data_IF_464117712866
#
_entry.id   IF_464117712866
#
_cell.length_a   1.000
_cell.length_b   1.000
_cell.length_c   1.000
_cell.angle_alpha   90.00
_cell.angle_beta   90.00
_cell.angle_gamma   90.00
#
_symmetry.space_group_name_H-M   'P 1'
#
loop_
_entity.id
_entity.type
_entity.pdbx_description
1 polymer ?
#
# COMPACT_ATOMS: atom_id res chain seq x y z
N UNK A 1 -20.85 -37.16 11.30
CA UNK A 1 -20.36 -36.86 12.78
C UNK A 1 -19.59 -37.99 13.26
N UNK A 2 -19.87 -39.03 13.16
CA UNK A 2 -18.75 -40.34 12.66
C UNK A 2 -17.60 -40.18 12.28
N UNK A 3 -17.52 -39.67 11.39
CA UNK A 3 -15.84 -39.07 10.75
C UNK A 3 -14.94 -37.93 11.27
N UNK A 4 -16.25 -37.15 12.30
CA UNK A 4 -15.54 -35.93 12.83
C UNK A 4 -14.87 -36.99 14.34
N UNK A 5 -15.40 -37.75 15.05
CA UNK A 5 -14.92 -38.34 16.08
C UNK A 5 -13.76 -39.41 15.67
N UNK A 6 -13.59 -39.48 14.68
CA UNK A 6 -12.16 -40.71 14.04
C UNK A 6 -11.28 -39.73 14.42
N UNK A 7 -11.26 -38.84 13.54
CA UNK A 7 -10.61 -37.69 13.31
C UNK A 7 -10.07 -36.62 14.50
N UNK A 8 -10.58 -36.68 15.86
CA UNK A 8 -10.65 -36.15 16.91
C UNK A 8 -9.35 -35.53 17.45
N UNK A 9 -8.39 -36.72 17.75
CA UNK A 9 -6.72 -36.80 17.91
C UNK A 9 -6.02 -36.16 16.98
N UNK A 10 -6.29 -36.12 15.91
CA UNK A 10 -5.50 -35.49 14.37
C UNK A 10 -5.54 -34.05 14.36
N UNK A 11 -6.77 -33.39 14.74
CA UNK A 11 -7.06 -32.13 15.02
C UNK A 11 -6.06 -31.34 15.92
N UNK A 12 -5.70 -30.74 15.27
CA UNK A 12 -4.07 -29.70 16.51
C UNK A 12 -4.74 -28.06 16.29
N UNK A 13 -4.49 -27.86 17.79
CA UNK A 13 -4.63 -26.40 17.87
C UNK A 13 -4.04 -25.74 16.81
N UNK A 14 -4.23 -24.86 15.95
CA UNK A 14 -3.85 -23.45 15.38
C UNK A 14 -4.04 -22.35 15.48
N UNK A 15 -4.45 -21.60 16.66
CA UNK A 15 -4.07 -20.50 17.33
C UNK A 15 -2.58 -20.38 18.44
N UNK A 16 -1.83 -19.71 18.67
CA UNK A 16 -1.27 -20.07 19.89
C UNK A 16 -2.32 -19.37 21.17
N UNK A 17 -1.36 -20.60 22.01
CA UNK A 17 -2.50 -20.63 23.26
C UNK A 17 -2.58 -19.81 24.13
N UNK A 18 -1.91 -18.42 23.88
CA UNK A 18 -1.96 -17.06 24.79
C UNK A 18 -2.96 -16.68 24.12
N UNK A 19 -3.66 -16.42 22.85
CA UNK A 19 -4.47 -15.91 22.55
C UNK A 19 -5.83 -16.60 22.60
N UNK A 20 -5.88 -17.56 22.46
CA UNK A 20 -6.97 -18.93 22.88
C UNK A 20 -7.50 -17.94 24.32
N UNK A 21 -6.51 -18.37 25.59
CA UNK A 21 -6.54 -18.28 26.25
C UNK A 21 -6.84 -16.65 26.68
N UNK A 22 -6.99 -15.91 25.93
CA UNK A 22 -7.08 -14.11 25.99
C UNK A 22 -8.59 -14.00 25.53
N UNK A 23 -9.32 -14.35 24.49
CA UNK A 23 -10.59 -14.89 23.89
C UNK A 23 -11.24 -15.58 24.41
N UNK A 24 -10.85 -16.52 25.54
CA UNK A 24 -11.83 -17.96 25.86
C UNK A 24 -12.18 -18.58 24.79
N UNK A 25 -11.51 -18.66 23.80
CA UNK A 25 -12.04 -19.51 22.76
C UNK A 25 -11.99 -21.26 23.22
N UNK A 26 -12.84 -22.22 22.70
CA UNK A 26 -13.35 -23.04 22.54
C UNK A 26 -11.91 -24.17 21.90
N UNK A 27 -11.59 -25.39 22.11
CA UNK A 27 -10.85 -26.41 21.23
C UNK A 27 -10.97 -25.98 19.82
N UNK A 28 -10.21 -26.51 19.11
CA UNK A 28 -10.12 -26.25 17.61
C UNK A 28 -11.49 -27.12 17.39
N UNK A 29 -10.99 -27.92 17.64
CA UNK A 29 -11.95 -29.40 17.05
C UNK A 29 -13.24 -29.26 17.62
N UNK A 30 -13.82 -28.38 18.87
CA UNK A 30 -15.14 -28.29 19.29
C UNK A 30 -15.34 -27.10 18.31
N UNK A 31 -14.69 -26.14 17.98
CA UNK A 31 -14.69 -24.83 17.23
C UNK A 31 -15.24 -25.44 15.50
N UNK A 32 -14.35 -26.53 15.17
CA UNK A 32 -15.04 -27.45 13.83
C UNK A 32 -16.51 -28.16 13.57
N UNK A 33 -16.36 -28.65 14.96
CA UNK A 33 -17.93 -29.59 14.70
C UNK A 33 -19.45 -28.56 15.35
N UNK A 34 -18.67 -27.52 15.88
CA UNK A 34 -20.17 -26.35 15.54
C UNK A 34 -20.20 -25.76 14.72
N UNK A 35 -18.75 -25.25 13.96
CA UNK A 35 -19.23 -24.93 12.77
C UNK A 35 -20.19 -25.25 11.89
N UNK A 36 -20.26 -26.75 11.90
CA UNK A 36 -20.81 -27.81 10.94
C UNK A 36 -22.20 -28.73 11.40
N UNK A 37 -22.00 -28.97 12.74
CA UNK A 37 -22.91 -29.31 13.60
C UNK A 37 -23.91 -28.42 14.76
N UNK A 38 -24.18 -26.79 14.73
CA UNK A 38 -24.33 -26.36 16.27
C UNK A 38 -24.99 -26.88 16.99
N UNK A 39 -25.48 -26.50 18.31
CA UNK A 39 -26.68 -26.86 18.87
C UNK A 39 -27.78 -25.55 18.88
N UNK A 40 -26.98 -24.79 18.82
CA UNK A 40 -27.57 -23.32 18.66
C UNK A 40 -27.17 -22.07 17.91
N UNK A 41 -27.64 -21.09 17.93
CA UNK A 41 -26.75 -20.21 17.17
C UNK A 41 -26.26 -19.05 17.76
N UNK A 42 -25.99 -19.20 19.29
CA UNK A 42 -24.94 -18.27 20.29
C UNK A 42 -23.76 -19.81 19.77
N UNK A 43 -23.82 -20.74 19.85
CA UNK A 43 -22.41 -21.83 19.63
C UNK A 43 -22.10 -21.44 18.17
N UNK A 44 -22.97 -21.28 17.35
CA UNK A 44 -22.49 -21.62 15.69
C UNK A 44 -21.26 -19.57 15.73
N UNK A 45 -22.29 -18.96 16.44
CA UNK A 45 -21.86 -17.10 16.31
C UNK A 45 -19.98 -17.42 16.98
N UNK A 46 -19.75 -17.84 17.75
CA UNK A 46 -18.73 -18.55 18.53
C UNK A 46 -17.82 -18.75 17.53
N UNK A 47 -18.19 -19.87 16.58
CA UNK A 47 -17.44 -20.89 16.23
C UNK A 47 -17.44 -19.66 15.00
N UNK A 48 -17.77 -19.11 14.20
CA UNK A 48 -17.89 -18.09 13.02
C UNK A 48 -16.90 -17.28 13.76
N UNK A 49 -16.71 -16.38 14.97
CA UNK A 49 -16.06 -15.45 15.38
C UNK A 49 -14.48 -15.79 15.58
N UNK A 50 -13.87 -17.60 16.04
CA UNK A 50 -12.99 -18.25 15.94
C UNK A 50 -12.42 -18.19 14.48
N UNK A 51 -12.91 -18.47 13.64
CA UNK A 51 -12.86 -18.59 12.35
C UNK A 51 -12.29 -17.19 11.52
N UNK A 52 -13.04 -15.72 11.78
CA UNK A 52 -12.79 -14.90 11.52
C UNK A 52 -11.40 -14.19 11.82
N UNK A 53 -11.59 -14.63 13.61
CA UNK A 53 -9.98 -13.91 13.99
C UNK A 53 -9.12 -14.48 13.87
N UNK A 54 -9.15 -16.23 13.39
CA UNK A 54 -7.99 -16.91 12.82
C UNK A 54 -7.33 -16.51 11.54
N UNK A 55 -8.41 -15.96 10.23
CA UNK A 55 -7.94 -15.85 9.04
C UNK A 55 -7.60 -14.29 9.01
N UNK A 56 -7.87 -13.35 10.01
CA UNK A 56 -7.39 -12.07 9.94
C UNK A 56 -5.89 -11.84 10.60
N UNK A 57 -5.63 -13.23 11.64
CA UNK A 57 -4.77 -13.41 12.32
C UNK A 57 -3.58 -13.77 10.97
N UNK A 58 -3.87 -14.53 10.67
CA UNK A 58 -2.93 -14.99 9.65
C UNK A 58 -2.52 -14.12 8.15
N UNK A 59 -3.48 -13.22 8.00
CA UNK A 59 -3.22 -12.06 7.37
C UNK A 59 -2.48 -11.02 7.98
N UNK A 60 -3.10 -11.15 8.94
CA UNK A 60 -1.66 -9.67 10.12
C UNK A 60 -0.28 -10.04 10.18
N UNK A 61 -0.30 -11.71 10.38
CA UNK A 61 1.00 -12.16 10.52
C UNK A 61 1.49 -11.76 9.53
N UNK A 62 1.30 -12.35 7.86
CA UNK A 62 1.76 -12.46 6.53
C UNK A 62 1.92 -10.83 6.70
N UNK A 63 1.25 -10.05 6.71
CA UNK A 63 1.70 -8.30 6.75
C UNK A 63 2.92 -8.19 7.68
N UNK A 64 2.89 -8.30 8.47
CA UNK A 64 3.91 -7.79 9.59
C UNK A 64 5.43 -8.86 9.27
N UNK A 65 5.26 -10.01 9.13
CA UNK A 65 6.23 -10.96 8.54
C UNK A 65 7.06 -10.27 7.49
N UNK A 66 6.21 -9.54 6.00
CA UNK A 66 6.55 -9.18 4.64
C UNK A 66 7.31 -7.80 4.92
N UNK A 67 6.56 -7.01 6.11
CA UNK A 67 7.32 -5.96 6.70
C UNK A 67 8.88 -6.20 7.14
N UNK A 68 8.79 -7.02 8.00
CA UNK A 68 9.83 -7.07 8.45
C UNK A 68 11.12 -7.55 7.77
N UNK A 69 11.13 -8.06 6.67
CA UNK A 69 11.90 -8.49 5.63
C UNK A 69 11.88 -7.53 4.73
N UNK A 70 11.67 -6.35 4.64
CA UNK A 70 11.80 -5.23 3.70
C UNK A 70 12.17 -3.85 4.44
N UNK A 71 12.13 -3.91 5.75
CA UNK A 71 12.92 -3.23 6.95
C UNK A 71 13.97 -3.35 6.73
N UNK A 72 14.95 -4.88 6.29
CA UNK A 72 16.24 -5.06 6.28
C UNK A 72 17.41 -4.43 5.23
N UNK A 73 16.62 -4.17 4.27
CA UNK A 73 17.62 -3.44 3.29
C UNK A 73 17.65 -2.38 3.09
N UNK A 74 18.93 -2.30 3.47
CA UNK A 74 19.46 -0.75 3.76
C UNK A 74 19.31 -0.26 2.38
N UNK A 75 18.28 0.50 2.33
CA UNK A 75 17.84 1.55 1.13
C UNK A 75 19.00 2.42 0.53
N UNK A 76 20.02 2.31 -0.28
CA UNK A 76 20.34 3.10 -0.86
C UNK A 76 20.31 4.08 -1.19
N UNK A 77 19.39 5.34 -0.63
CA UNK A 77 19.07 6.30 -1.51
C UNK A 77 20.12 7.45 -0.66
N UNK A 78 20.07 8.23 -2.15
CA UNK A 78 20.97 10.05 -2.32
C UNK A 78 20.02 10.66 -1.20
N UNK A 79 20.59 11.60 -0.49
CA UNK A 79 19.84 12.64 0.39
C UNK A 79 19.45 13.82 -1.56
N UNK A 80 18.27 14.36 -1.06
CA UNK A 80 17.73 15.14 -1.98
C UNK A 80 17.49 16.52 -0.69
N UNK A 81 17.88 17.77 -2.29
CA UNK A 81 17.98 19.02 -1.38
C UNK A 81 16.06 19.02 -1.72
N UNK A 82 15.47 18.63 -1.97
CA UNK A 82 13.97 18.95 -2.46
C UNK A 82 13.94 20.27 -3.25
N UNK A 83 15.01 20.30 -4.51
CA UNK A 83 15.08 21.60 -5.13
C UNK A 83 13.66 21.74 -5.98
N UNK A 84 13.31 19.93 -6.87
CA UNK A 84 12.53 19.88 -7.19
C UNK A 84 10.94 20.19 -6.92
N UNK A 85 11.05 19.53 -5.96
CA UNK A 85 9.41 19.88 -4.63
C UNK A 85 9.05 20.98 -4.26
N UNK A 86 10.01 21.73 -4.01
CA UNK A 86 10.15 23.31 -3.62
C UNK A 86 9.51 24.64 -5.30
N UNK A 87 10.40 23.92 -6.08
CA UNK A 87 9.48 24.44 -7.40
C UNK A 87 8.43 24.12 -7.86
N UNK A 88 7.90 23.11 -7.51
CA UNK A 88 6.37 22.46 -7.83
C UNK A 88 5.82 23.12 -6.56
N UNK A 89 5.98 23.38 -5.18
CA UNK A 89 5.49 23.93 -4.71
C UNK A 89 4.78 25.67 -4.88
N UNK A 90 6.01 26.23 -5.57
CA UNK A 90 5.69 27.49 -5.91
C UNK A 90 5.11 27.97 -7.19
N UNK A 91 4.74 26.81 -8.07
CA UNK A 91 3.95 26.54 -8.82
C UNK A 91 2.75 26.45 -8.88
N UNK A 92 2.40 26.22 -7.60
CA UNK A 92 0.80 25.88 -7.61
C UNK A 92 -0.13 27.01 -7.65
N UNK A 93 -0.96 27.27 -8.25
CA UNK A 93 -1.82 28.40 -7.97
C UNK A 93 -2.75 29.10 -6.33
N UNK A 94 -1.85 28.20 -5.70
CA UNK A 94 -2.34 28.19 -3.93
C UNK A 94 -1.48 27.75 -3.33
N UNK A 95 -1.33 28.49 -1.94
CA UNK A 95 -0.77 27.96 -1.11
C UNK A 95 -1.07 26.40 -0.12
N UNK A 96 0.01 25.58 -0.21
CA UNK A 96 -0.42 24.25 0.60
C UNK A 96 -1.12 24.36 2.15
N UNK A 97 -2.06 23.93 2.13
CA UNK A 97 -2.79 23.85 3.57
C UNK A 97 -1.55 23.68 4.74
N UNK A 98 -1.62 23.70 6.27
CA UNK A 98 -1.12 23.69 7.40
C UNK A 98 -0.73 21.56 7.36
N UNK A 99 -1.73 21.36 6.91
CA UNK A 99 -1.81 19.64 6.73
C UNK A 99 -1.10 18.67 5.88
N UNK A 100 -0.88 19.16 4.76
CA UNK A 100 -0.98 18.83 3.86
C UNK A 100 1.14 19.37 3.93
N UNK A 101 1.10 20.80 4.07
CA UNK A 101 2.67 20.47 4.73
C UNK A 101 3.77 19.80 5.47
N UNK A 102 2.96 19.50 6.76
CA UNK A 102 2.71 18.68 7.69
C UNK A 102 3.14 16.77 7.42
N UNK A 103 2.24 16.68 6.14
CA UNK A 103 2.12 15.00 5.61
C UNK A 103 3.62 15.08 5.02
N UNK A 104 3.81 16.72 3.89
CA UNK A 104 4.84 16.38 3.04
C UNK A 104 6.26 16.11 4.04
N UNK A 105 6.42 17.16 5.12
CA UNK A 105 7.55 16.79 5.96
C UNK A 105 7.89 16.24 6.77
N UNK A 106 6.67 14.89 6.67
CA UNK A 106 6.47 13.85 7.53
C UNK A 106 7.26 12.35 6.47
N UNK A 107 6.89 12.83 4.94
CA UNK A 107 7.53 11.90 4.08
C UNK A 107 8.67 12.01 4.04
N UNK A 108 9.22 13.31 4.03
CA UNK A 108 10.57 13.79 3.65
C UNK A 108 11.80 13.41 5.18
N UNK A 109 11.42 13.33 6.34
CA UNK A 109 12.42 13.28 7.21
C UNK A 109 12.10 11.34 7.07
N UNK A 110 10.98 10.24 6.74
CA UNK A 110 11.25 9.32 6.67
C UNK A 110 11.90 8.82 5.56
N UNK A 111 12.11 9.84 4.18
CA UNK A 111 12.69 9.99 3.23
C UNK A 111 14.41 9.36 3.48
N UNK A 112 14.69 10.56 4.30
CA UNK A 112 16.19 11.08 4.74
C UNK A 112 16.49 10.15 5.48
N UNK A 113 15.96 9.63 6.73
CA UNK A 113 15.95 8.78 7.56
C UNK A 113 16.83 7.02 6.75
N UNK A 114 16.24 7.11 5.48
CA UNK A 114 16.40 6.21 4.80
C UNK A 114 15.18 4.94 4.85
N UNK A 115 14.30 5.05 5.75
CA UNK A 115 12.86 4.08 6.06
C UNK A 115 12.72 3.63 4.79
N UNK A 116 11.99 2.10 4.74
CA UNK A 116 10.69 1.96 3.70
C UNK A 116 9.66 3.19 3.89
N UNK A 117 8.81 3.53 3.30
CA UNK A 117 7.78 3.97 2.84
C UNK A 117 6.79 3.79 2.98
N UNK A 118 6.02 3.25 3.62
CA UNK A 118 4.32 2.64 3.35
C UNK A 118 3.65 3.29 4.33
N UNK A 119 3.31 4.41 3.51
CA UNK A 119 2.33 5.05 3.96
C UNK A 119 1.45 5.56 3.55
N UNK A 120 -0.36 5.74 4.15
CA UNK A 120 -1.69 5.72 3.34
C UNK A 120 -1.67 7.49 4.30
N UNK A 121 -2.27 8.20 2.76
CA UNK A 121 -2.35 9.07 2.70
C UNK A 121 -4.15 9.53 3.34
N UNK A 122 -4.74 9.47 4.24
CA UNK A 122 -6.29 9.90 4.08
C UNK A 122 -6.68 11.08 4.57
N UNK A 123 -7.96 11.78 3.50
CA UNK A 123 -8.61 12.80 3.90
C UNK A 123 -9.70 12.92 3.03
N UNK A 124 -10.39 13.89 2.57
CA UNK A 124 -11.85 13.76 2.31
C UNK A 124 -11.32 13.85 0.73
N UNK A 125 -12.17 14.10 0.23
CA UNK A 125 -12.48 14.52 -1.42
C UNK A 125 -11.88 15.72 -2.16
N UNK A 126 -10.84 15.67 -2.25
CA UNK A 126 -10.70 17.63 -3.10
C UNK A 126 -9.68 18.13 -1.81
N UNK A 127 -9.67 17.55 -0.86
CA UNK A 127 -8.18 17.60 -0.04
C UNK A 127 -6.81 18.01 -0.32
N UNK A 128 -6.68 17.63 -1.41
CA UNK A 128 -5.22 18.16 -2.01
C UNK A 128 -4.37 16.60 -2.04
N UNK A 129 -4.77 15.20 -1.80
CA UNK A 129 -4.04 14.19 -1.42
C UNK A 129 -2.95 14.50 -2.55
N UNK A 130 -3.62 14.54 -3.93
CA UNK A 130 -2.46 14.59 -5.00
C UNK A 130 -1.29 14.86 -4.95
N UNK A 131 -1.64 16.56 -4.80
CA UNK A 131 -0.59 17.25 -4.67
C UNK A 131 0.56 16.85 -3.67
N UNK A 132 0.17 16.37 -2.72
CA UNK A 132 1.19 15.75 -1.17
C UNK A 132 1.64 14.29 -1.82
N UNK A 133 1.13 13.82 -2.68
CA UNK A 133 2.09 13.01 -3.71
C UNK A 133 2.78 13.30 -4.56
N UNK A 134 2.44 14.25 -5.40
CA UNK A 134 3.57 14.77 -6.27
C UNK A 134 4.13 15.69 -5.68
N UNK A 135 4.38 16.09 -4.57
CA UNK A 135 5.44 17.29 -4.20
C UNK A 135 6.42 16.00 -3.47
N UNK A 136 5.86 15.06 -2.75
CA UNK A 136 6.61 13.67 -2.70
C UNK A 136 7.78 13.16 -3.54
N UNK A 137 6.90 12.76 -4.67
CA UNK A 137 7.47 11.76 -5.62
C UNK A 137 8.65 12.86 -6.27
N UNK A 138 8.77 14.39 -6.37
CA UNK A 138 9.72 14.78 -6.74
C UNK A 138 11.00 14.27 -6.28
N UNK A 139 10.96 14.02 -5.29
CA UNK A 139 12.39 13.77 -3.84
C UNK A 139 12.89 12.72 -4.79
N UNK A 140 12.01 11.55 -5.07
CA UNK A 140 12.90 10.33 -6.00
C UNK A 140 13.47 11.00 -7.28
N UNK A 141 12.60 11.47 -8.28
CA UNK A 141 12.60 12.14 -9.31
C UNK A 141 14.16 12.81 -9.47
N UNK A 142 14.36 13.55 -8.23
CA UNK A 142 16.11 14.64 -7.95
C UNK A 142 16.50 13.22 -7.60
N UNK A 143 16.74 12.57 -7.14
CA UNK A 143 17.77 11.07 -7.03
C UNK A 143 18.25 10.22 -8.18
N UNK A 144 17.78 11.25 -8.84
CA UNK A 144 17.51 9.75 -10.57
C UNK A 144 16.66 8.68 -10.06
N UNK A 145 15.49 8.61 -9.18
CA UNK A 145 14.89 7.10 -9.98
C UNK A 145 13.51 7.82 -9.92
N UNK A 146 13.06 6.04 -10.75
CA UNK A 146 11.81 6.39 -11.24
C UNK A 146 10.62 6.33 -10.65
N UNK A 147 9.69 6.76 -10.97
CA UNK A 147 7.97 6.52 -10.12
C UNK A 147 6.93 5.95 -11.03
N UNK A 148 6.37 4.88 -10.69
CA UNK A 148 5.13 4.40 -10.89
C UNK A 148 3.73 4.81 -10.37
N UNK A 149 2.97 6.07 -11.33
CA UNK A 149 1.86 6.41 -10.22
C UNK A 149 0.92 5.40 -10.88
N UNK A 150 -0.25 5.00 -10.21
CA UNK A 150 -1.20 4.03 -10.12
C UNK A 150 -1.97 4.66 -9.60
N UNK A 151 -3.52 4.21 -11.05
CA UNK A 151 -4.63 5.08 -10.60
C UNK A 151 -5.80 3.97 -11.12
N UNK A 152 -7.32 3.89 -9.95
CA UNK A 152 -7.43 2.61 -10.19
C UNK A 152 -8.53 2.39 -11.37
N UNK A 153 -8.31 3.67 -12.40
CA UNK A 153 -8.75 3.93 -13.62
C UNK A 153 -8.09 4.87 -14.69
N UNK A 154 -8.22 4.20 -16.37
CA UNK A 154 -7.46 4.97 -17.19
C UNK A 154 -8.27 6.62 -16.89
N UNK A 155 -9.29 6.75 -16.39
CA UNK A 155 -9.83 8.44 -16.53
C UNK A 155 -8.77 8.80 -15.64
N UNK A 156 -8.56 8.43 -14.42
CA UNK A 156 -8.58 9.39 -13.18
C UNK A 156 -6.89 9.47 -13.10
N UNK A 157 -6.35 8.27 -14.13
CA UNK A 157 -5.08 7.96 -14.43
C UNK A 157 -4.23 9.55 -15.36
N UNK A 158 -5.24 9.27 -16.52
CA UNK A 158 -5.11 10.40 -17.49
C UNK A 158 -5.12 11.77 -16.64
N UNK A 159 -6.22 12.11 -15.98
CA UNK A 159 -6.14 12.88 -15.35
C UNK A 159 -5.35 13.41 -14.79
N UNK A 160 -4.87 12.69 -13.61
CA UNK A 160 -3.20 13.26 -12.77
C UNK A 160 -2.43 12.97 -13.48
N UNK A 161 -2.25 12.35 -14.84
CA UNK A 161 -0.75 12.76 -15.59
C UNK A 161 -0.77 14.23 -16.15
N UNK A 162 -2.19 14.93 -16.83
CA UNK A 162 -2.17 16.04 -17.46
C UNK A 162 -2.21 17.69 -16.49
N UNK A 163 -2.63 16.83 -15.01
CA UNK A 163 -2.44 18.37 -13.96
C UNK A 163 -0.94 17.62 -13.70
N UNK A 164 -0.40 16.50 -13.74
CA UNK A 164 1.61 16.69 -12.94
C UNK A 164 2.49 17.49 -14.42
N UNK A 165 1.75 17.22 -15.58
CA UNK A 165 2.15 17.89 -16.77
C UNK A 165 1.99 19.51 -16.64
N UNK A 166 0.87 19.86 -16.31
CA UNK A 166 0.51 21.20 -16.07
C UNK A 166 1.78 21.81 -14.86
N UNK A 167 1.77 21.28 -14.04
CA UNK A 167 2.81 21.75 -12.51
C UNK A 167 3.88 21.74 -12.91
N UNK A 168 4.59 20.71 -13.71
CA UNK A 168 5.70 19.83 -13.58
C UNK A 168 6.44 19.93 -15.78
N UNK A 169 6.25 21.27 -15.66
CA UNK A 169 6.19 20.07 -16.95
C UNK A 169 7.91 19.56 -17.78
N UNK A 170 8.81 20.46 -16.56
CA UNK A 170 10.23 20.16 -16.57
C UNK A 170 10.73 18.47 -16.32
N UNK A 171 10.02 17.88 -16.17
CA UNK A 171 9.93 16.44 -15.69
C UNK A 171 9.43 15.70 -16.27
N UNK A 172 9.80 14.32 -16.95
CA UNK A 172 9.77 13.69 -18.38
C UNK A 172 9.10 12.71 -17.35
N UNK A 173 7.40 12.85 -17.67
CA UNK A 173 6.80 12.08 -17.24
C UNK A 173 5.73 10.96 -19.12
N UNK A 174 5.46 9.95 -18.61
CA UNK A 174 4.57 9.11 -19.75
C UNK A 174 3.80 8.78 -19.18
N UNK A 175 3.02 8.51 -20.14
CA UNK A 175 1.27 7.91 -20.13
C UNK A 175 1.32 6.50 -20.14
N UNK A 176 0.62 5.57 -19.87
CA UNK A 176 0.85 4.18 -20.30
C UNK A 176 -0.70 3.16 -19.68
N UNK A 177 -1.56 2.93 -20.70
CA UNK A 177 -2.83 2.77 -20.43
C UNK A 177 -3.35 1.39 -21.33
N UNK A 178 -4.60 0.72 -20.71
CA UNK A 178 -4.96 -1.00 -21.86
C UNK A 178 -5.28 -0.18 -23.01
N UNK A 179 -5.26 1.12 -23.18
CA UNK A 179 -5.12 2.05 -25.23
C UNK A 179 -4.15 2.12 -25.64
N UNK A 180 -2.96 1.69 -24.57
CA UNK A 180 -1.79 2.67 -25.49
C UNK A 180 -1.55 1.45 -26.24
N UNK A 181 -0.96 1.32 -27.36
CA UNK A 181 -0.88 1.16 -28.72
C UNK A 181 0.78 0.11 -28.54
N UNK A 182 0.74 -1.05 -29.01
CA UNK A 182 2.46 -1.26 -28.62
C UNK A 182 3.45 -0.97 -28.97
N UNK A 183 3.08 -0.16 -30.25
CA UNK A 183 4.44 0.63 -30.70
C UNK A 183 5.10 1.46 -29.30
N UNK A 184 3.90 2.70 -28.87
CA UNK A 184 4.07 3.70 -28.03
C UNK A 184 4.39 2.73 -26.41
N UNK A 185 4.03 1.91 -26.48
CA UNK A 185 4.35 0.71 -25.33
C UNK A 185 5.89 0.58 -25.64
N UNK A 186 5.84 0.11 -26.55
CA UNK A 186 7.81 -0.48 -26.63
C UNK A 186 8.62 1.10 -26.12
N UNK A 187 8.29 2.13 -26.91
CA UNK A 187 9.11 2.95 -27.21
C UNK A 187 8.81 3.99 -25.94
N UNK A 188 8.01 3.72 -24.83
CA UNK A 188 7.65 4.16 -23.60
C UNK A 188 8.66 3.65 -22.48
N UNK A 189 9.06 2.10 -22.55
CA UNK A 189 10.04 1.36 -21.85
C UNK A 189 11.04 1.52 -22.32
N UNK A 190 11.39 1.68 -23.65
CA UNK A 190 12.84 1.93 -24.05
C UNK A 190 13.26 3.22 -23.08
N UNK A 191 12.18 4.29 -23.38
CA UNK A 191 12.64 5.78 -22.95
C UNK A 191 13.10 5.44 -21.24
N UNK A 192 11.62 4.36 -20.63
CA UNK A 192 12.13 4.21 -19.06
C UNK A 192 12.97 3.63 -19.04
N UNK A 193 13.82 2.59 -19.51
CA UNK A 193 14.80 1.53 -19.19
C UNK A 193 16.06 2.92 -19.72
N UNK A 194 16.19 3.57 -20.43
CA UNK A 194 17.49 4.65 -20.41
C UNK A 194 17.05 5.98 -19.74
N UNK A 195 16.37 5.88 -18.54
CA UNK A 195 15.98 6.88 -17.37
C UNK A 195 15.79 8.17 -18.14
N UNK A 196 15.26 8.34 -19.53
CA UNK A 196 14.90 9.41 -20.17
C UNK A 196 13.40 9.80 -18.99
N UNK A 197 12.81 8.68 -19.00
CA UNK A 197 11.40 8.51 -18.62
C UNK A 197 11.36 8.89 -17.24
N UNK A 198 11.08 10.07 -15.99
CA UNK A 198 11.31 10.02 -13.95
C UNK A 198 9.98 9.04 -13.87
N UNK A 199 9.13 9.60 -14.70
CA UNK A 199 6.99 9.38 -14.06
C UNK A 199 6.63 8.64 -14.78
N UNK A 200 5.96 7.27 -14.34
CA UNK A 200 4.77 6.71 -15.41
C UNK A 200 3.58 6.80 -14.86
N UNK A 201 2.37 7.23 -15.42
CA UNK A 201 1.24 7.38 -14.85
C UNK A 201 0.76 5.77 -15.58
N UNK A 202 -0.80 5.40 -15.17
CA UNK A 202 -1.00 4.01 -15.76
C UNK A 202 -2.37 3.98 -14.59
#
# INVERSE_FOLDING_TARGET
KQTFNEIKDQIKEILPLSIIKKYSFPPFYEILYNLHFPQNLDIYAKARQYFAYYEFFLYMLKITLLNRVSKIENLKRKKVTSSLQEKFMTSLPFEMTEDQSKAVFSLNKSYNEKQLINTLIQGDVGSGKTVVAFAFALNYVEANQQIAFMAPTEILARQQFDVFQMYCPYVKAAFLSSSTTKKEKTEIIDKLSSGEISIIFG
#
